data_IF_359454943134
#
_entry.id   IF_359454943134
#
_cell.length_a   1.000
_cell.length_b   1.000
_cell.length_c   1.000
_cell.angle_alpha   90.00
_cell.angle_beta   90.00
_cell.angle_gamma   90.00
#
_symmetry.space_group_name_H-M   'P 1'
#
loop_
_entity.id
_entity.type
_entity.pdbx_description
1 polymer ?
#
# COMPACT_ATOMS: atom_id res chain seq x y z
N UNK A 1 -9.61 3.95 3.82
CA UNK A 1 -9.29 3.77 2.62
C UNK A 1 -8.18 3.27 2.42
N UNK A 2 -7.53 2.03 1.69
CA UNK A 2 -6.26 1.69 1.16
C UNK A 2 -6.36 1.81 0.14
N UNK A 3 -6.11 2.94 -0.27
CA UNK A 3 -5.07 3.65 -1.71
C UNK A 3 -3.93 3.78 -1.12
N UNK A 4 -3.07 2.82 -1.96
CA UNK A 4 -1.28 3.18 -2.17
C UNK A 4 -2.34 3.26 -3.77
N UNK A 5 -1.63 5.08 -3.90
CA UNK A 5 -1.76 5.02 -5.04
C UNK A 5 -0.58 6.39 -6.00
N UNK A 6 0.64 5.72 -6.70
CA UNK A 6 1.41 6.78 -7.34
C UNK A 6 1.17 7.03 -8.89
N UNK A 7 0.96 8.07 -8.99
CA UNK A 7 0.28 8.69 -10.36
C UNK A 7 0.97 9.60 -10.76
N UNK A 8 1.29 9.51 -12.57
CA UNK A 8 2.16 10.57 -12.22
C UNK A 8 2.02 10.97 -14.25
N UNK A 9 1.58 11.90 -14.42
CA UNK A 9 1.26 12.43 -16.00
C UNK A 9 1.59 14.09 -16.40
N UNK A 10 1.73 14.27 -17.42
CA UNK A 10 2.04 15.62 -18.21
C UNK A 10 0.89 16.48 -17.71
N UNK A 11 1.07 17.76 -17.20
CA UNK A 11 0.72 18.87 -16.50
C UNK A 11 0.93 19.72 -17.24
N UNK A 12 0.34 20.99 -17.04
CA UNK A 12 -0.02 22.62 -17.41
C UNK A 12 -0.57 23.44 -16.10
N UNK A 13 0.38 24.41 -15.49
CA UNK A 13 -0.28 25.07 -14.63
C UNK A 13 -0.76 26.47 -14.42
N UNK A 14 -1.60 27.18 -14.29
CA UNK A 14 -2.54 27.99 -14.04
C UNK A 14 -2.73 28.89 -12.62
N UNK A 15 -2.41 30.33 -12.51
CA UNK A 15 -2.39 30.66 -11.31
C UNK A 15 -2.63 32.70 -11.80
N UNK A 16 -2.93 33.07 -10.69
CA UNK A 16 -3.38 34.29 -10.55
C UNK A 16 -2.23 35.03 -9.94
N UNK A 17 -1.62 36.32 -10.84
CA UNK A 17 -0.53 37.11 -10.48
C UNK A 17 -1.03 38.29 -10.66
N UNK A 18 -1.13 39.35 -9.75
CA UNK A 18 -1.27 40.96 -9.99
C UNK A 18 -2.76 41.42 -10.61
N UNK A 19 -4.04 40.48 -10.44
CA UNK A 19 -4.93 40.62 -11.59
C UNK A 19 -4.85 40.00 -12.90
N UNK A 20 -3.56 39.71 -13.46
CA UNK A 20 -2.99 38.54 -14.74
C UNK A 20 -3.14 37.47 -14.55
N UNK A 21 -3.63 36.45 -15.19
CA UNK A 21 -3.55 34.99 -15.61
C UNK A 21 -1.99 34.62 -15.76
N UNK A 22 -1.54 33.85 -15.36
CA UNK A 22 -0.19 32.94 -15.96
C UNK A 22 -0.09 31.85 -16.08
N UNK A 23 0.38 31.40 -16.62
CA UNK A 23 0.61 30.25 -17.34
C UNK A 23 2.29 29.70 -17.46
N UNK A 24 2.04 28.16 -17.38
CA UNK A 24 3.30 27.25 -16.86
C UNK A 24 3.16 25.98 -17.65
N UNK A 25 3.26 25.69 -19.37
CA UNK A 25 2.84 25.10 -20.14
C UNK A 25 4.57 24.47 -20.85
N UNK A 26 5.79 25.09 -20.53
CA UNK A 26 7.01 24.30 -21.35
C UNK A 26 8.01 24.35 -20.28
N UNK A 27 8.70 23.39 -19.93
CA UNK A 27 9.88 23.09 -19.37
C UNK A 27 11.27 23.91 -20.08
N UNK A 28 12.20 23.78 -20.08
CA UNK A 28 13.48 23.69 -20.96
C UNK A 28 14.10 22.52 -20.29
N UNK A 29 14.91 22.12 -21.80
CA UNK A 29 14.33 22.45 -23.26
C UNK A 29 12.72 22.55 -23.46
N UNK A 30 11.99 23.09 -23.94
CA UNK A 30 10.67 22.71 -25.03
C UNK A 30 10.66 21.58 -25.33
N UNK A 31 11.39 20.28 -25.16
CA UNK A 31 10.75 19.64 -25.54
C UNK A 31 10.67 18.24 -24.15
N UNK A 32 11.06 19.02 -23.08
CA UNK A 32 10.63 18.18 -21.90
C UNK A 32 9.39 19.02 -21.23
N UNK A 33 8.25 17.81 -21.21
CA UNK A 33 6.85 18.37 -20.41
C UNK A 33 7.00 18.57 -19.28
N UNK A 34 6.30 19.14 -18.25
CA UNK A 34 6.12 19.41 -17.13
C UNK A 34 5.32 18.33 -16.85
N UNK A 35 5.78 17.73 -15.30
CA UNK A 35 4.88 16.52 -14.93
C UNK A 35 3.91 16.80 -13.92
N UNK A 36 2.92 16.34 -13.28
CA UNK A 36 1.99 16.24 -12.28
C UNK A 36 2.56 14.73 -11.66
N UNK A 37 2.99 14.45 -10.76
CA UNK A 37 3.00 13.74 -9.95
C UNK A 37 2.20 13.39 -8.40
N UNK A 38 1.33 12.78 -7.96
CA UNK A 38 0.19 12.50 -6.98
C UNK A 38 0.81 11.18 -6.76
N UNK A 39 0.89 11.34 -5.13
CA UNK A 39 1.40 10.53 -4.25
C UNK A 39 0.63 9.96 -2.91
N UNK A 40 -0.20 9.19 -2.74
CA UNK A 40 -1.30 8.94 -1.87
C UNK A 40 -0.73 7.69 -0.99
N UNK A 41 -0.65 7.47 0.19
CA UNK A 41 -0.61 6.57 1.12
C UNK A 41 -1.75 6.86 1.99
N UNK A 42 -1.36 5.53 2.89
CA UNK A 42 -2.72 5.81 4.02
C UNK A 42 -2.86 6.70 5.40
N UNK A 43 -1.22 7.61 5.36
CA UNK A 43 -1.02 8.35 6.35
C UNK A 43 -1.09 9.92 5.62
N UNK A 44 -0.63 10.16 4.01
CA UNK A 44 -0.01 11.38 4.02
C UNK A 44 -0.56 11.32 1.70
N UNK A 45 -0.50 12.31 1.67
CA UNK A 45 -1.05 12.70 0.12
C UNK A 45 -0.22 13.79 0.08
N UNK A 46 0.63 13.49 -1.18
CA UNK A 46 1.69 14.67 -1.82
C UNK A 46 1.18 14.83 -3.14
N UNK A 47 1.31 15.97 -3.98
CA UNK A 47 1.11 16.37 -5.22
C UNK A 47 2.40 17.49 -5.45
N UNK A 48 3.01 16.80 -6.69
CA UNK A 48 4.78 16.86 -6.97
C UNK A 48 4.40 17.52 -8.68
N UNK A 49 4.45 19.07 -8.75
CA UNK A 49 4.54 19.79 -10.35
C UNK A 49 5.95 20.11 -10.35
N UNK A 50 6.75 18.47 -11.16
CA UNK A 50 8.07 19.09 -11.61
C UNK A 50 7.80 19.42 -12.78
N UNK A 51 8.90 20.55 -13.01
CA UNK A 51 9.28 21.77 -14.09
C UNK A 51 10.87 21.31 -14.48
N UNK A 52 10.99 20.58 -15.55
CA UNK A 52 12.31 20.90 -16.44
C UNK A 52 12.95 22.46 -16.38
N UNK A 53 14.28 22.61 -15.58
CA UNK A 53 14.36 23.94 -16.01
C UNK A 53 16.22 23.72 -15.81
N UNK A 54 17.02 24.32 -16.48
CA UNK A 54 18.57 24.03 -16.64
C UNK A 54 19.36 25.40 -15.75
N UNK A 55 19.49 24.92 -14.46
CA UNK A 55 20.45 25.75 -13.54
C UNK A 55 21.64 25.33 -13.63
N UNK A 56 22.37 26.48 -13.47
CA UNK A 56 23.71 26.55 -13.02
C UNK A 56 24.36 25.69 -12.52
N UNK A 57 25.38 24.78 -12.88
CA UNK A 57 26.52 23.87 -12.08
C UNK A 57 25.49 22.38 -12.18
N UNK A 58 24.53 22.59 -12.90
CA UNK A 58 23.66 21.28 -13.53
C UNK A 58 23.28 20.23 -14.54
N UNK A 59 23.72 19.40 -14.79
CA UNK A 59 23.15 19.44 -16.06
C UNK A 59 21.74 18.94 -17.02
N UNK A 60 21.94 18.99 -17.89
CA UNK A 60 20.63 19.34 -19.00
C UNK A 60 19.64 18.08 -18.35
N UNK A 61 18.67 18.45 -17.69
CA UNK A 61 17.29 17.29 -17.39
C UNK A 61 16.62 17.57 -16.12
N UNK A 62 17.83 18.51 -15.16
CA UNK A 62 17.31 19.00 -13.51
C UNK A 62 15.92 19.21 -13.49
N UNK A 63 14.87 18.94 -13.06
CA UNK A 63 13.39 19.30 -12.41
C UNK A 63 13.43 20.21 -11.45
N UNK A 64 12.85 21.12 -11.10
CA UNK A 64 12.51 21.76 -10.18
C UNK A 64 10.86 21.48 -9.62
N UNK A 65 11.30 21.14 -8.35
CA UNK A 65 10.03 20.36 -7.71
C UNK A 65 9.06 21.20 -7.25
N UNK A 66 7.70 21.89 -7.46
CA UNK A 66 6.80 22.50 -6.78
C UNK A 66 6.18 21.25 -6.04
N UNK A 67 6.27 21.16 -4.43
CA UNK A 67 5.40 20.15 -3.36
C UNK A 67 4.38 21.06 -2.80
N UNK A 68 3.12 20.10 -3.12
CA UNK A 68 2.05 20.82 -2.35
C UNK A 68 1.65 19.37 -1.55
N UNK A 69 1.03 19.87 -0.29
CA UNK A 69 0.98 18.73 0.56
C UNK A 69 -0.46 18.56 1.01
N UNK A 70 -1.51 17.96 1.12
CA UNK A 70 -2.38 17.86 1.09
C UNK A 70 -2.39 18.57 2.67
N UNK A 71 -2.18 18.14 3.67
CA UNK A 71 -2.52 18.77 5.08
C UNK A 71 -2.54 20.48 4.80
N UNK A 72 -1.94 20.83 3.70
CA UNK A 72 -1.51 22.34 3.75
C UNK A 72 -2.57 22.91 2.49
N UNK A 73 -3.69 22.01 2.10
CA UNK A 73 -4.79 22.54 0.98
C UNK A 73 -6.19 22.75 1.62
N UNK A 74 -6.68 23.74 1.51
CA UNK A 74 -7.68 24.36 2.12
C UNK A 74 -9.22 23.77 1.60
N UNK A 75 -8.75 23.92 -0.15
CA UNK A 75 -9.74 23.06 -0.71
C UNK A 75 -9.42 22.62 -2.08
N UNK A 76 -9.38 21.59 -2.50
CA UNK A 76 -8.99 21.04 -4.02
C UNK A 76 -10.76 20.43 -4.51
N UNK A 77 -10.99 21.06 -5.29
CA UNK A 77 -12.04 20.88 -6.34
C UNK A 77 -11.41 20.52 -7.74
N UNK A 78 -12.39 19.02 -8.17
CA UNK A 78 -12.33 18.69 -9.71
C UNK A 78 -13.09 19.21 -10.91
N UNK A 79 -12.20 19.63 -11.74
CA UNK A 79 -13.23 20.22 -12.42
C UNK A 79 -12.79 19.29 -14.22
N UNK A 80 -14.24 19.05 -14.42
CA UNK A 80 -14.06 18.21 -15.44
C UNK A 80 -14.66 18.99 -16.80
N UNK A 81 -13.69 19.08 -17.63
CA UNK A 81 -13.95 20.40 -18.83
C UNK A 81 -14.05 21.78 -18.47
N UNK A 82 -12.42 22.07 -17.84
CA UNK A 82 -13.10 23.62 -17.94
C UNK A 82 -13.33 24.53 -19.33
N UNK A 83 -14.10 25.01 -19.48
CA UNK A 83 -14.46 25.67 -20.18
C UNK A 83 -13.62 26.93 -20.75
N UNK A 84 -12.98 27.78 -19.53
CA UNK A 84 -11.91 28.61 -19.83
C UNK A 84 -9.97 28.01 -19.64
N UNK A 85 -9.87 27.10 -21.08
CA UNK A 85 -8.82 27.00 -21.44
C UNK A 85 -8.29 27.75 -22.99
N UNK A 86 -7.42 28.67 -22.32
CA UNK A 86 -6.79 29.34 -23.61
C UNK A 86 -6.42 27.97 -24.59
N UNK A 87 -6.48 28.57 -25.84
CA UNK A 87 -6.18 27.40 -26.69
C UNK A 87 -5.07 27.32 -26.87
N UNK A 88 -3.62 27.60 -26.85
CA UNK A 88 -2.30 27.31 -26.84
C UNK A 88 -2.21 25.94 -25.33
N UNK A 89 -3.41 25.45 -24.56
CA UNK A 89 -2.91 24.99 -23.83
C UNK A 89 -3.75 23.76 -23.82
N UNK A 90 -4.90 23.54 -24.75
CA UNK A 90 -5.28 22.52 -25.32
C UNK A 90 -4.77 21.54 -26.37
N UNK A 91 -3.74 22.23 -27.46
CA UNK A 91 -2.36 21.39 -27.93
C UNK A 91 -1.21 20.69 -26.95
N UNK A 92 -0.90 21.19 -25.74
CA UNK A 92 -0.61 20.79 -24.82
C UNK A 92 -1.17 19.58 -23.49
N UNK A 93 -2.40 19.49 -23.44
CA UNK A 93 -2.84 18.83 -21.91
C UNK A 93 -3.56 17.75 -23.34
N UNK A 94 -3.71 18.18 -24.31
CA UNK A 94 -4.83 16.79 -24.96
C UNK A 94 -6.14 16.37 -25.46
N UNK A 95 -6.66 15.65 -25.69
CA UNK A 95 -8.09 16.09 -26.76
C UNK A 95 -9.00 16.50 -25.25
N UNK A 96 -9.36 15.68 -24.18
CA UNK A 96 -9.79 16.08 -23.02
C UNK A 96 -8.99 16.65 -21.46
N UNK A 97 -9.17 17.62 -21.07
CA UNK A 97 -8.91 18.21 -20.01
C UNK A 97 -9.61 18.31 -18.58
N UNK A 98 -8.87 17.82 -17.96
CA UNK A 98 -9.15 17.69 -15.99
C UNK A 98 -8.47 18.90 -15.55
N UNK A 99 -9.39 19.63 -14.99
CA UNK A 99 -8.72 20.53 -14.11
C UNK A 99 -8.91 20.23 -12.29
N UNK A 100 -7.80 20.68 -11.54
CA UNK A 100 -7.05 20.46 -10.26
C UNK A 100 -7.09 21.68 -9.75
N UNK A 101 -8.10 22.54 -9.34
CA UNK A 101 -8.20 23.89 -8.56
C UNK A 101 -7.60 23.85 -7.22
N UNK A 102 -6.54 24.47 -6.94
CA UNK A 102 -5.90 24.51 -5.41
C UNK A 102 -6.06 25.36 -4.54
N UNK A 103 -7.07 25.62 -3.85
CA UNK A 103 -6.59 26.63 -2.71
C UNK A 103 -5.81 26.23 -1.50
N UNK A 104 -4.95 26.86 -1.28
CA UNK A 104 -3.63 26.71 -0.39
C UNK A 104 -3.65 27.50 1.26
N UNK A 105 -3.73 27.15 2.09
CA UNK A 105 -3.01 27.74 3.16
C UNK A 105 -2.19 28.25 3.25
N UNK A 106 -1.21 26.94 2.72
CA UNK A 106 0.32 27.65 2.84
C UNK A 106 0.93 27.69 1.71
N UNK A 107 1.73 28.23 0.91
CA UNK A 107 2.45 28.20 -0.60
C UNK A 107 3.20 26.79 -0.73
N UNK A 108 3.08 26.52 -2.49
CA UNK A 108 4.03 25.07 -2.79
C UNK A 108 5.50 25.58 -2.14
N UNK A 109 6.30 24.74 -1.61
CA UNK A 109 7.39 24.35 -1.37
C UNK A 109 8.27 24.11 -2.55
N UNK A 110 9.44 24.44 -2.81
CA UNK A 110 10.37 24.26 -3.79
C UNK A 110 11.80 23.69 -3.66
N UNK A 111 11.24 22.46 -4.31
CA UNK A 111 12.78 21.48 -4.02
C UNK A 111 13.50 21.28 -5.28
N UNK A 112 14.58 21.09 -4.93
CA UNK A 112 15.79 21.07 -6.22
C UNK A 112 17.08 20.21 -5.91
N UNK A 113 18.10 19.78 -6.76
CA UNK A 113 18.95 18.98 -6.19
C UNK A 113 19.85 19.71 -4.55
N UNK A 114 20.56 18.96 -4.12
CA UNK A 114 21.13 19.53 -3.18
C UNK A 114 22.73 19.92 -3.32
N UNK A 115 23.08 19.71 -4.29
CA UNK A 115 24.46 20.40 -5.24
C UNK A 115 23.78 22.05 -5.95
N UNK A 116 22.67 22.19 -6.07
CA UNK A 116 22.25 23.15 -6.87
C UNK A 116 22.66 24.47 -6.23
N UNK A 117 23.56 25.40 -6.48
CA UNK A 117 24.39 26.65 -6.37
C UNK A 117 23.17 27.59 -5.96
N UNK A 118 23.77 28.03 -4.33
CA UNK A 118 22.50 29.53 -3.88
C UNK A 118 23.28 30.93 -4.06
N UNK A 119 22.37 31.36 -5.00
CA UNK A 119 21.44 31.66 -5.14
C UNK A 119 20.65 30.91 -6.52
N UNK A 120 19.53 30.21 -6.74
CA UNK A 120 19.61 29.47 -7.85
C UNK A 120 19.98 30.61 -9.31
N UNK A 121 20.07 30.26 -10.57
CA UNK A 121 20.86 31.13 -11.17
C UNK A 121 20.29 29.73 -12.45
N UNK A 122 19.89 30.44 -14.21
CA UNK A 122 19.75 29.93 -15.14
C UNK A 122 20.85 30.22 -15.22
N UNK A 123 21.19 29.46 -16.15
CA UNK A 123 22.27 28.72 -17.74
C UNK A 123 21.90 29.42 -18.17
N UNK A 124 20.76 29.89 -19.06
CA UNK A 124 20.10 30.17 -20.46
C UNK A 124 19.12 31.64 -19.80
N UNK A 125 18.70 32.70 -20.77
CA UNK A 125 17.31 32.85 -20.83
C UNK A 125 15.83 32.61 -20.68
N UNK A 126 15.61 32.04 -21.32
CA UNK A 126 14.37 31.03 -21.28
C UNK A 126 14.13 30.37 -19.49
N UNK A 127 15.12 29.62 -19.48
CA UNK A 127 15.37 29.13 -17.78
C UNK A 127 15.58 29.87 -16.96
N UNK A 128 15.69 31.26 -17.25
CA UNK A 128 15.73 32.53 -15.92
C UNK A 128 13.80 32.75 -15.89
N UNK A 129 13.44 32.89 -17.17
CA UNK A 129 12.52 33.06 -17.37
C UNK A 129 11.40 31.89 -16.74
N UNK A 130 11.59 30.85 -16.95
CA UNK A 130 11.56 29.44 -16.17
C UNK A 130 11.34 29.71 -14.62
N UNK A 131 12.57 29.52 -14.61
CA UNK A 131 12.59 30.05 -13.14
C UNK A 131 12.10 31.26 -12.46
N UNK A 132 11.51 32.43 -12.70
CA UNK A 132 11.07 33.75 -12.38
C UNK A 132 9.36 33.14 -12.33
N UNK A 133 8.72 32.25 -13.03
CA UNK A 133 7.42 31.83 -12.96
C UNK A 133 7.33 30.60 -12.26
N UNK A 134 8.56 29.47 -11.88
CA UNK A 134 8.60 29.26 -10.63
C UNK A 134 8.59 29.91 -9.44
N UNK A 135 9.20 31.15 -9.31
CA UNK A 135 9.13 31.56 -8.42
C UNK A 135 8.08 32.39 -8.21
N UNK A 136 7.49 32.74 -8.95
CA UNK A 136 6.20 33.51 -8.98
C UNK A 136 4.83 32.38 -8.39
N UNK A 137 4.52 31.22 -8.78
CA UNK A 137 3.80 30.34 -8.58
C UNK A 137 4.20 29.69 -7.02
N UNK A 138 5.68 29.55 -6.88
CA UNK A 138 5.84 29.65 -5.06
C UNK A 138 4.76 30.40 -4.14
N UNK A 139 4.54 31.46 -4.31
CA UNK A 139 4.14 32.40 -3.46
C UNK A 139 2.35 32.59 -3.70
N UNK A 140 1.58 31.81 -5.24
CA UNK A 140 0.69 32.00 -5.12
C UNK A 140 -0.06 30.41 -4.02
N UNK A 141 -1.26 31.60 -3.11
CA UNK A 141 -2.18 30.21 -2.60
C UNK A 141 -3.21 29.39 -3.21
N UNK A 142 -3.71 29.70 -4.94
CA UNK A 142 -4.74 29.47 -5.64
C UNK A 142 -4.11 29.43 -6.73
N UNK A 143 -4.14 28.28 -7.33
CA UNK A 143 -3.65 27.76 -8.61
C UNK A 143 -4.45 26.28 -9.33
N UNK A 144 -4.55 26.69 -10.37
CA UNK A 144 -4.94 24.79 -11.18
C UNK A 144 -4.19 24.44 -12.18
N UNK A 145 -4.24 23.41 -11.96
CA UNK A 145 -3.24 22.35 -12.14
C UNK A 145 -4.22 21.55 -13.47
N UNK A 146 -3.73 21.62 -14.81
CA UNK A 146 -4.48 20.87 -16.07
C UNK A 146 -3.74 19.66 -16.18
N UNK A 147 -4.14 18.24 -16.29
CA UNK A 147 -3.98 17.00 -17.05
C UNK A 147 -4.74 16.87 -18.23
N UNK A 148 -4.15 15.56 -19.13
CA UNK A 148 -5.35 14.73 -19.99
C UNK A 148 -6.47 13.66 -18.95
N UNK A 149 -7.56 14.21 -19.44
CA UNK A 149 -8.69 13.22 -18.61
C UNK A 149 -8.52 11.57 -18.74
N UNK A 150 -7.88 10.96 -20.04
CA UNK A 150 -7.20 9.42 -20.13
C UNK A 150 -6.57 9.05 -19.52
N UNK A 151 -5.50 9.90 -18.80
CA UNK A 151 -4.49 9.92 -17.86
C UNK A 151 -5.15 9.86 -16.37
N UNK A 152 -5.81 10.31 -16.31
CA UNK A 152 -6.36 10.61 -14.99
C UNK A 152 -6.54 9.49 -13.99
N UNK A 153 -6.40 8.68 -12.80
CA UNK A 153 -7.12 7.58 -12.58
C UNK A 153 -8.05 7.94 -11.59
N UNK A 154 -8.67 6.62 -11.52
CA UNK A 154 -10.57 6.43 -11.45
C UNK A 154 -10.72 7.23 -10.13
N UNK A 155 -9.94 6.98 -8.96
CA UNK A 155 -9.66 7.37 -8.04
C UNK A 155 -9.65 8.79 -7.16
N UNK A 156 -9.62 9.66 -8.51
CA UNK A 156 -8.66 10.79 -8.14
C UNK A 156 -10.00 11.72 -7.73
N UNK A 157 -11.28 11.83 -7.82
CA UNK A 157 -12.29 12.47 -7.31
C UNK A 157 -12.59 11.91 -5.89
N UNK A 158 -12.20 10.60 -5.15
CA UNK A 158 -12.54 10.52 -3.98
C UNK A 158 -11.12 10.40 -3.35
N UNK A 159 -10.17 11.09 -3.96
CA UNK A 159 -8.74 11.82 -3.16
C UNK A 159 -9.45 13.12 -3.05
N UNK A 160 -9.52 13.55 -3.92
CA UNK A 160 -10.27 15.51 -4.11
C UNK A 160 -11.03 15.65 -2.75
N UNK A 161 -11.98 14.30 -3.02
CA UNK A 161 -13.13 15.16 -1.57
C UNK A 161 -12.14 14.31 -0.34
N UNK A 162 -11.53 13.36 0.18
CA UNK A 162 -10.89 13.00 1.02
C UNK A 162 -9.87 14.44 1.30
N UNK A 163 -8.93 15.17 0.65
CA UNK A 163 -8.32 16.47 0.70
C UNK A 163 -9.09 17.45 1.34
N UNK A 164 -10.07 17.48 0.46
CA UNK A 164 -11.38 18.86 0.85
C UNK A 164 -11.81 18.64 2.24
N UNK A 165 -11.77 17.38 2.74
CA UNK A 165 -12.38 17.14 4.38
C UNK A 165 -11.29 16.64 5.40
N UNK A 166 -9.93 17.63 4.74
CA UNK A 166 -8.78 17.55 5.55
C UNK A 166 -8.11 15.97 6.36
N UNK A 167 -8.66 15.03 5.45
CA UNK A 167 -8.31 13.85 6.12
C UNK A 167 -7.21 13.37 6.33
N UNK A 168 -6.07 14.16 5.99
CA UNK A 168 -4.79 13.57 6.13
C UNK A 168 -3.84 14.73 6.57
N UNK A 169 -2.80 13.92 7.53
CA UNK A 169 -1.85 14.20 8.50
C UNK A 169 -1.21 15.05 7.97
N UNK A 170 -0.40 16.36 8.52
CA UNK A 170 0.60 16.66 8.21
C UNK A 170 2.15 15.10 8.73
N UNK A 171 2.75 14.83 7.31
CA UNK A 171 3.48 14.04 7.17
C UNK A 171 5.02 14.40 7.58
N UNK A 172 6.26 13.52 8.06
CA UNK A 172 7.06 13.96 8.30
C UNK A 172 8.16 13.60 7.32
N UNK A 173 8.34 14.46 6.66
CA UNK A 173 9.18 14.63 5.00
C UNK A 173 10.50 14.62 4.70
N UNK A 174 11.72 14.95 5.93
CA UNK A 174 12.94 15.06 5.76
C UNK A 174 13.59 13.33 4.70
N UNK A 175 13.19 12.29 5.23
CA UNK A 175 13.59 10.87 4.26
C UNK A 175 12.68 11.05 3.00
N UNK A 176 12.07 11.26 2.71
CA UNK A 176 11.80 11.13 1.06
C UNK A 176 11.98 12.61 0.23
N UNK A 177 12.90 13.33 1.08
CA UNK A 177 13.51 14.54 -0.30
C UNK A 177 15.16 13.96 0.19
N UNK A 178 15.44 13.07 0.72
CA UNK A 178 17.13 13.06 0.95
C UNK A 178 16.91 11.87 -0.42
N UNK A 179 15.95 11.34 -0.21
CA UNK A 179 15.98 10.20 -1.39
C UNK A 179 16.01 10.60 -3.18
N UNK A 180 15.69 11.98 -3.10
CA UNK A 180 15.31 12.62 -4.37
C UNK A 180 16.29 12.81 -5.25
N UNK A 181 15.97 12.72 -6.35
CA UNK A 181 17.65 12.93 -7.58
C UNK A 181 18.50 11.89 -7.94
N UNK A 182 17.80 10.39 -7.28
CA UNK A 182 18.60 9.26 -7.54
C UNK A 182 19.51 8.87 -6.24
N UNK A 183 18.86 9.46 -5.49
CA UNK A 183 19.72 9.36 -3.95
C UNK A 183 20.62 10.54 -3.65
N UNK A 184 20.94 11.17 -4.77
CA UNK A 184 21.73 12.28 -4.73
C UNK A 184 21.20 13.83 -3.48
N UNK A 185 19.73 13.68 -3.15
CA UNK A 185 19.29 14.65 -2.46
C UNK A 185 18.34 15.72 -2.75
N UNK A 186 17.28 16.35 -2.27
CA UNK A 186 16.86 17.20 -2.58
C UNK A 186 17.27 18.33 -1.72
N UNK A 187 16.67 19.59 -1.56
CA UNK A 187 16.85 20.47 -0.45
C UNK A 187 15.66 21.85 -0.72
N UNK A 188 15.10 22.04 0.24
CA UNK A 188 13.86 22.72 0.04
C UNK A 188 14.69 24.35 -0.08
N UNK A 189 14.19 25.16 -0.95
CA UNK A 189 14.68 26.72 -1.27
C UNK A 189 13.38 27.48 -1.04
N UNK A 190 13.47 28.48 -0.06
CA UNK A 190 12.88 29.48 0.22
C UNK A 190 13.02 30.57 -0.46
N UNK A 191 12.74 31.09 -2.35
CA UNK A 191 12.95 32.37 -2.85
C UNK A 191 12.24 33.45 -2.54
N UNK A 192 12.15 33.29 -1.38
CA UNK A 192 11.36 35.05 -0.88
C UNK A 192 12.82 36.37 -0.73
N UNK A 193 13.76 35.39 -0.22
CA UNK A 193 14.57 36.19 0.17
C UNK A 193 14.94 37.00 -1.30
N UNK A 194 14.84 38.17 -1.96
CA UNK A 194 15.79 38.42 -3.03
C UNK A 194 16.68 39.19 -2.45
N UNK A 195 18.49 38.66 -2.85
CA UNK A 195 19.54 39.14 -2.43
C UNK A 195 19.50 40.17 -2.86
N UNK A 196 19.89 41.30 -1.86
CA UNK A 196 20.11 42.51 -1.53
C UNK A 196 21.40 42.88 -2.62
N UNK A 197 21.03 43.44 -3.43
CA UNK A 197 22.31 43.87 -3.84
C UNK A 197 23.48 44.57 -3.32
N UNK A 198 24.71 44.29 -2.85
CA UNK A 198 25.58 44.82 -2.29
C UNK A 198 25.77 46.53 -2.44
N UNK A 199 25.53 46.94 -1.51
CA UNK A 199 25.18 48.69 -1.43
C UNK A 199 26.84 48.66 -2.21
N UNK A 200 26.32 49.66 -2.84
CA UNK A 200 27.48 50.31 -3.92
C UNK A 200 27.97 51.52 -3.40
N UNK A 201 27.89 51.79 -2.22
CA UNK A 201 28.23 53.08 -1.21
C UNK A 201 29.63 53.19 -0.48
N UNK A 202 30.25 52.10 -1.17
CA UNK A 202 31.60 52.17 -0.44
C UNK A 202 32.96 52.20 -1.54
N UNK A 203 32.49 51.84 -2.90
CA UNK A 203 33.14 51.54 -4.17
C UNK A 203 33.21 53.10 -4.78
N UNK A 204 33.25 53.87 -4.64
CA UNK A 204 32.94 55.32 -5.53
C UNK A 204 34.06 56.46 -4.40
N UNK A 205 34.86 56.00 -3.84
CA UNK A 205 36.08 56.57 -3.67
C UNK A 205 37.18 56.40 -3.90
N UNK A 206 38.12 56.16 -4.90
CA UNK A 206 39.44 56.63 -5.75
C UNK A 206 39.21 55.95 -6.77
N UNK A 207 39.38 57.24 -8.05
CA UNK A 207 39.62 56.92 -9.37
C UNK A 207 40.85 56.24 -9.32
N UNK A 208 40.76 55.17 -10.51
CA UNK A 208 42.41 54.47 -10.31
C UNK A 208 43.35 55.69 -11.31
N UNK A 209 44.60 56.07 -10.96
CA UNK A 209 45.67 56.31 -11.28
C UNK A 209 46.03 56.16 -12.52
N UNK A 210 46.19 57.24 -13.51
CA UNK A 210 46.34 57.41 -14.91
C UNK A 210 47.67 56.76 -15.14
N UNK A 211 48.16 56.06 -16.17
CA UNK A 211 49.26 55.13 -16.59
C UNK A 211 49.94 56.55 -17.18
N UNK A 212 51.28 56.03 -16.97
CA UNK A 212 52.64 57.41 -16.61
C UNK A 212 52.94 56.76 -18.74
N UNK A 213 52.15 58.47 -18.53
CA UNK A 213 53.05 58.82 -20.32
C UNK A 213 54.61 59.00 -20.19
N UNK A 214 55.35 58.06 -20.71
CA UNK A 214 56.77 58.64 -20.64
C UNK A 214 57.28 58.70 -22.01
N UNK A 215 57.11 59.81 -22.07
CA UNK A 215 57.64 60.47 -23.38
C UNK A 215 59.45 61.24 -22.69
N UNK A 216 60.24 60.48 -22.73
CA UNK A 216 61.73 60.61 -22.72
C UNK A 216 62.70 60.42 -23.83
N UNK A 217 63.15 60.89 -24.84
CA UNK A 217 64.14 60.86 -25.63
C UNK A 217 65.55 60.68 -25.75
N UNK A 218 65.96 59.48 -26.21
CA UNK A 218 67.43 59.73 -26.65
C UNK A 218 68.23 59.56 -25.81
N UNK A 219 68.50 58.09 -25.66
CA UNK A 219 70.47 58.03 -26.24
C UNK A 219 70.92 56.88 -25.62
N UNK A 220 71.34 56.08 -26.73
CA UNK A 220 72.64 54.75 -26.52
C UNK A 220 73.36 55.36 -25.65
N UNK A 221 73.33 54.39 -24.14
CA UNK A 221 74.27 54.35 -23.45
C UNK A 221 74.94 52.66 -23.58
N UNK A 222 76.22 52.76 -24.39
CA UNK A 222 76.62 51.90 -24.52
C UNK A 222 76.60 50.48 -23.74
N UNK A 223 76.89 49.18 -24.28
CA UNK A 223 76.92 48.21 -23.64
C UNK A 223 78.33 47.57 -23.27
N UNK A 224 78.55 47.98 -21.96
CA UNK A 224 79.48 47.21 -21.36
C UNK A 224 79.34 46.05 -20.77
N UNK A 225 80.02 44.93 -21.45
CA UNK A 225 80.19 43.47 -20.83
C UNK A 225 80.36 43.28 -19.51
N UNK A 226 79.61 42.87 -18.36
CA UNK A 226 80.40 42.91 -17.00
C UNK A 226 79.64 41.54 -16.72
N UNK A 227 79.82 40.49 -17.28
CA UNK A 227 79.21 39.19 -16.29
C UNK A 227 79.33 38.87 -15.10
N UNK A 228 80.12 39.70 -13.88
CA UNK A 228 80.55 39.15 -12.67
C UNK A 228 79.03 40.01 -11.95
N UNK A 229 78.62 40.94 -12.50
CA UNK A 229 77.87 41.61 -11.48
C UNK A 229 76.33 41.39 -11.48
N UNK A 230 75.96 40.27 -12.20
CA UNK A 230 74.60 39.73 -12.34
C UNK A 230 74.44 38.62 -11.59
N UNK A 231 75.82 37.98 -10.94
CA UNK A 231 75.61 36.62 -10.84
C UNK A 231 75.83 37.20 -8.81
N UNK A 232 76.28 38.07 -8.13
CA UNK A 232 75.88 38.71 -7.11
C UNK A 232 74.29 39.18 -6.72
N UNK A 233 74.21 39.90 -8.08
CA UNK A 233 72.74 39.65 -7.88
C UNK A 233 71.34 38.61 -8.06
N UNK A 234 72.26 37.73 -8.66
CA UNK A 234 71.31 36.50 -8.48
C UNK A 234 71.72 35.54 -7.19
N UNK A 235 72.91 35.61 -6.71
CA UNK A 235 73.11 35.14 -5.36
C UNK A 235 71.90 36.08 -3.84
N UNK A 236 72.07 37.01 -4.71
CA UNK A 236 71.29 38.03 -3.10
C UNK A 236 69.72 37.47 -3.41
N UNK A 237 69.19 37.06 -4.84
CA UNK A 237 68.08 36.56 -5.12
C UNK A 237 67.70 35.12 -4.25
N UNK A 238 68.81 34.34 -4.19
CA UNK A 238 68.80 32.71 -3.78
C UNK A 238 68.85 32.80 -2.84
N UNK A 239 69.63 34.01 -1.69
CA UNK A 239 70.07 34.56 -0.42
C UNK A 239 68.56 34.66 0.11
N UNK A 240 67.52 35.61 -0.68
CA UNK A 240 66.26 36.11 -0.28
C UNK A 240 65.46 34.58 -0.65
N UNK A 241 65.08 33.84 -1.22
CA UNK A 241 64.34 32.74 -1.54
C UNK A 241 64.89 31.80 -0.21
N UNK A 242 66.39 31.38 0.25
CA UNK A 242 66.29 30.66 1.25
C UNK A 242 65.91 30.84 2.33
N UNK A 243 65.99 32.33 2.74
CA UNK A 243 65.12 33.15 3.83
C UNK A 243 63.87 33.05 4.16
N UNK A 244 62.88 32.49 2.84
CA UNK A 244 61.72 32.39 2.80
C UNK A 244 61.22 30.39 2.90
N UNK A 245 62.32 30.11 2.77
CA UNK A 245 62.50 28.17 2.43
C UNK A 245 61.69 28.13 4.18
N UNK A 246 61.96 28.38 5.03
CA UNK A 246 61.54 28.32 6.59
C UNK A 246 60.08 28.28 6.27
N UNK A 247 59.32 29.71 6.66
CA UNK A 247 57.99 30.08 6.16
C UNK A 247 57.28 29.11 5.10
N UNK A 248 57.56 28.30 4.26
CA UNK A 248 57.16 28.03 3.24
C UNK A 248 57.10 26.23 4.21
N UNK A 249 57.82 25.64 5.14
CA UNK A 249 58.00 24.41 5.16
C UNK A 249 56.96 24.19 6.15
N UNK A 250 56.96 25.31 7.26
CA UNK A 250 56.15 25.99 8.52
C UNK A 250 54.56 25.50 7.79
N UNK A 251 54.28 26.24 6.36
CA UNK A 251 53.30 26.27 5.89
C UNK A 251 52.56 24.99 5.71
N UNK A 252 53.55 24.30 4.70
CA UNK A 252 53.28 23.22 4.02
C UNK A 252 53.07 21.65 5.55
N UNK A 253 53.99 21.76 6.49
CA UNK A 253 53.88 21.36 8.00
C UNK A 253 52.11 20.99 8.18
N UNK A 254 51.45 22.22 8.54
CA UNK A 254 50.13 22.75 8.67
C UNK A 254 49.07 22.11 8.02
N UNK A 255 49.62 22.10 6.76
CA UNK A 255 49.07 21.84 5.61
C UNK A 255 48.79 20.15 5.59
N UNK A 256 50.08 19.48 5.71
CA UNK A 256 49.80 18.09 6.06
C UNK A 256 49.32 18.01 6.90
N UNK A 257 49.47 18.33 8.29
CA UNK A 257 48.58 17.77 9.90
C UNK A 257 47.19 17.65 9.56
N UNK A 258 46.41 18.99 8.84
CA UNK A 258 45.25 19.43 8.66
C UNK A 258 44.47 18.12 7.40
N UNK A 259 45.87 17.35 6.75
CA UNK A 259 45.54 16.57 5.68
C UNK A 259 44.90 15.42 6.63
N UNK A 260 46.09 15.29 7.43
CA UNK A 260 46.04 13.99 8.27
C UNK A 260 44.82 14.10 8.78
N UNK A 261 44.28 15.27 9.58
CA UNK A 261 43.04 15.19 10.70
C UNK A 261 41.78 15.01 9.61
N UNK A 262 42.06 15.34 8.46
CA UNK A 262 40.57 15.30 7.66
C UNK A 262 40.83 13.61 6.79
N UNK A 263 41.81 13.30 6.90
CA UNK A 263 41.80 11.83 6.58
C UNK A 263 41.17 11.14 7.78
N UNK A 264 41.53 10.79 8.97
CA UNK A 264 41.40 9.89 9.73
C UNK A 264 39.79 10.37 10.24
N UNK A 265 38.76 11.80 9.87
CA UNK A 265 37.65 11.51 10.08
C UNK A 265 36.94 11.14 8.46
N UNK A 266 37.79 11.28 7.42
CA UNK A 266 37.26 10.76 6.24
C UNK A 266 37.05 9.10 6.97
N UNK A 267 38.18 7.98 7.08
CA UNK A 267 38.07 6.84 7.62
C UNK A 267 36.90 6.76 8.62
N UNK A 268 36.74 7.46 10.06
CA UNK A 268 35.75 6.74 11.01
C UNK A 268 34.06 7.21 10.18
N UNK A 269 34.12 8.14 9.11
CA UNK A 269 32.67 8.36 8.44
C UNK A 269 32.40 6.93 7.57
N UNK A 270 33.68 6.47 6.97
CA UNK A 270 33.66 5.55 6.04
C UNK A 270 32.64 4.34 7.01
N UNK A 271 33.97 3.74 8.25
CA UNK A 271 33.51 2.81 8.74
C UNK A 271 31.83 3.03 9.41
N UNK A 272 31.36 4.21 9.70
CA UNK A 272 30.22 4.00 10.06
C UNK A 272 29.42 4.04 9.04
N UNK A 273 29.53 4.42 7.87
CA UNK A 273 29.26 3.88 6.85
C UNK A 273 28.82 2.60 6.52
N UNK A 274 29.85 1.89 6.12
CA UNK A 274 30.03 0.37 6.03
C UNK A 274 29.29 -0.37 7.26
N UNK A 275 29.21 -0.24 8.70
CA UNK A 275 28.69 -0.85 9.61
C UNK A 275 26.81 -0.04 9.63
N UNK A 276 26.63 0.86 9.08
CA UNK A 276 24.85 1.08 8.46
C UNK A 276 24.37 0.35 7.34
N UNK A 277 25.55 0.16 6.50
CA UNK A 277 25.27 -1.45 5.31
C UNK A 277 24.70 -2.42 5.76
N UNK A 278 26.27 -2.70 6.48
CA UNK A 278 25.57 -4.43 7.46
C UNK A 278 24.46 -4.39 8.11
N UNK A 279 24.15 -3.24 8.48
CA UNK A 279 22.67 -3.47 8.97
C UNK A 279 21.57 -3.20 8.67
N UNK A 280 21.95 -2.90 7.26
CA UNK A 280 20.79 -2.56 6.54
C UNK A 280 20.57 -3.97 5.64
N UNK A 281 21.53 -4.29 5.34
CA UNK A 281 21.63 -6.18 4.56
C UNK A 281 20.99 -6.85 5.69
N UNK A 282 21.21 -7.11 6.54
CA UNK A 282 20.87 -7.68 7.37
C UNK A 282 19.08 -7.50 7.68
N UNK A 283 18.77 -6.20 7.97
CA UNK A 283 17.30 -5.97 7.69
C UNK A 283 16.55 -6.32 6.01
N UNK A 284 17.55 -6.28 5.37
CA UNK A 284 17.14 -6.71 4.02
C UNK A 284 17.02 -8.02 3.84
N UNK A 285 17.69 -9.26 4.63
CA UNK A 285 17.25 -10.64 4.26
C UNK A 285 16.56 -10.73 5.68
N UNK A 286 16.13 -10.26 6.93
CA UNK A 286 15.23 -10.50 7.57
C UNK A 286 13.85 -10.28 7.03
N UNK A 287 14.06 -9.67 6.01
CA UNK A 287 12.31 -9.09 5.39
C UNK A 287 12.28 -9.74 4.27
N UNK A 288 13.08 -10.44 3.54
CA UNK A 288 12.85 -11.55 2.53
C UNK A 288 12.85 -12.90 3.51
N UNK A 289 12.96 -13.34 4.25
CA UNK A 289 12.53 -14.43 5.35
C UNK A 289 11.10 -14.40 5.63
N UNK A 290 10.88 -12.86 6.05
CA UNK A 290 9.40 -12.39 6.57
C UNK A 290 8.37 -12.65 5.30
N UNK A 291 8.96 -12.64 4.13
CA UNK A 291 8.07 -12.36 3.18
C UNK A 291 7.57 -13.76 2.66
N UNK A 292 8.87 -14.86 2.44
CA UNK A 292 8.74 -16.47 2.54
C UNK A 292 7.71 -17.06 3.46
N UNK A 293 7.68 -16.38 4.67
CA UNK A 293 7.10 -17.08 5.75
C UNK A 293 5.23 -16.07 5.34
N UNK A 294 4.97 -15.40 5.26
CA UNK A 294 3.51 -14.93 4.58
C UNK A 294 3.03 -15.84 2.89
N UNK A 295 3.94 -15.85 1.98
CA UNK A 295 4.13 -16.71 1.23
C UNK A 295 3.41 -17.80 1.43
N UNK A 296 4.54 -18.71 2.11
CA UNK A 296 3.83 -20.05 2.59
C UNK A 296 1.96 -20.19 3.96
N UNK A 297 1.79 -18.85 4.59
CA UNK A 297 0.77 -18.62 4.71
C UNK A 297 -0.41 -18.87 3.82
N UNK A 298 0.07 -17.97 2.72
CA UNK A 298 -0.84 -17.53 1.97
C UNK A 298 -1.70 -18.94 0.81
N UNK A 299 -0.29 -19.84 0.67
CA UNK A 299 -0.66 -21.04 -0.24
C UNK A 299 -1.39 -21.92 0.84
N UNK A 300 -1.46 -21.92 2.22
CA UNK A 300 -2.05 -22.48 3.17
C UNK A 300 -3.33 -22.18 3.53
N UNK A 301 -3.65 -21.02 2.89
CA UNK A 301 -4.94 -20.21 3.27
C UNK A 301 -5.92 -20.56 1.71
N UNK A 302 -5.06 -21.16 0.52
CA UNK A 302 -5.42 -21.02 -0.50
C UNK A 302 -6.51 -22.73 -0.40
N UNK A 303 -5.78 -23.62 -0.09
CA UNK A 303 -5.84 -24.63 0.29
C UNK A 303 -6.97 -24.77 1.64
N UNK A 304 -7.07 -23.84 2.24
CA UNK A 304 -8.66 -23.85 3.42
C UNK A 304 -9.36 -23.20 2.65
N UNK A 305 -9.65 -22.20 1.42
CA UNK A 305 -10.46 -21.75 0.75
C UNK A 305 -11.08 -22.78 -0.01
N UNK A 306 -10.27 -23.81 -0.56
CA UNK A 306 -10.45 -24.75 -1.81
C UNK A 306 -11.29 -25.82 -0.66
N UNK A 307 -11.25 -26.44 0.60
CA UNK A 307 -11.94 -27.29 1.21
C UNK A 307 -13.00 -26.66 1.49
N UNK A 308 -13.06 -25.22 1.62
CA UNK A 308 -14.58 -24.46 2.31
C UNK A 308 -15.07 -24.81 0.77
N UNK A 309 -14.61 -24.45 -0.27
CA UNK A 309 -15.78 -24.79 -1.16
C UNK A 309 -16.13 -26.01 -1.56
N UNK A 310 -15.64 -27.17 -1.19
CA UNK A 310 -15.86 -28.58 -0.90
C UNK A 310 -17.11 -28.60 -0.10
N UNK A 311 -16.74 -28.10 0.90
CA UNK A 311 -17.85 -28.14 2.22
C UNK A 311 -19.12 -27.71 1.60
N UNK A 312 -19.36 -26.25 1.23
CA UNK A 312 -20.46 -26.01 0.56
C UNK A 312 -21.39 -26.57 -0.15
N UNK A 313 -20.56 -27.20 -1.18
CA UNK A 313 -21.00 -28.23 -2.31
C UNK A 313 -21.27 -29.19 -1.57
N UNK A 314 -20.85 -29.57 -0.54
CA UNK A 314 -21.54 -31.46 -0.06
C UNK A 314 -22.90 -30.68 0.67
N UNK A 315 -23.25 -29.70 1.22
CA UNK A 315 -23.67 -28.94 2.18
C UNK A 315 -24.98 -28.70 1.15
N UNK A 316 -24.97 -28.31 -0.04
CA UNK A 316 -26.10 -28.02 -0.82
C UNK A 316 -26.55 -29.53 -1.48
N UNK A 317 -25.29 -30.16 -1.30
CA UNK A 317 -26.26 -31.96 -1.97
C UNK A 317 -26.75 -32.34 -0.76
N UNK A 318 -26.57 -32.21 0.18
CA UNK A 318 -27.61 -32.82 1.76
C UNK A 318 -29.06 -32.08 1.35
N UNK A 319 -28.35 -30.55 1.40
CA UNK A 319 -30.23 -29.77 1.07
C UNK A 319 -30.83 -30.86 0.25
N UNK A 320 -30.71 -30.31 -1.03
CA UNK A 320 -31.32 -30.90 -2.35
C UNK A 320 -31.87 -32.54 -1.82
N UNK A 321 -30.70 -33.52 -1.32
CA UNK A 321 -31.37 -34.72 -0.65
C UNK A 321 -32.03 -34.88 0.08
N UNK A 322 -32.47 -33.77 1.55
CA UNK A 322 -33.14 -33.72 2.01
C UNK A 322 -34.62 -33.29 1.45
N UNK A 323 -34.43 -32.28 0.49
CA UNK A 323 -35.59 -31.66 -0.17
C UNK A 323 -36.58 -33.00 -0.63
N UNK A 324 -35.84 -33.50 -1.29
CA UNK A 324 -36.04 -34.79 -2.31
C UNK A 324 -36.96 -35.90 -1.43
N UNK A 325 -36.27 -36.08 -0.12
CA UNK A 325 -36.56 -37.16 0.91
C UNK A 325 -37.38 -36.70 1.02
N UNK A 326 -38.10 -35.47 1.84
CA UNK A 326 -39.18 -34.61 2.41
C UNK A 326 -40.55 -35.17 0.83
N UNK A 327 -40.47 -34.54 0.05
CA UNK A 327 -41.19 -35.10 -1.15
C UNK A 327 -41.61 -35.95 -1.53
N UNK A 328 -40.70 -37.28 -1.51
CA UNK A 328 -40.95 -38.57 -1.21
C UNK A 328 -42.39 -38.50 -0.40
N UNK A 329 -42.27 -38.08 0.98
CA UNK A 329 -42.70 -38.71 1.80
C UNK A 329 -44.11 -38.19 2.05
N UNK A 330 -44.20 -36.61 1.35
CA UNK A 330 -45.65 -35.95 1.30
C UNK A 330 -45.95 -36.83 0.11
N UNK A 331 -45.26 -37.02 -0.83
CA UNK A 331 -46.70 -38.43 -1.81
C UNK A 331 -46.88 -39.67 -1.18
N UNK A 332 -46.49 -39.84 -0.98
CA UNK A 332 -46.70 -41.21 0.08
C UNK A 332 -48.02 -40.97 0.73
N UNK A 333 -48.06 -40.07 2.17
CA UNK A 333 -48.64 -39.56 2.82
C UNK A 333 -49.94 -39.17 1.78
N UNK A 334 -49.83 -38.61 1.13
CA UNK A 334 -50.96 -37.75 0.07
C UNK A 334 -51.91 -39.16 -0.47
N UNK A 335 -51.02 -40.34 -1.32
CA UNK A 335 -51.51 -41.74 -1.56
C UNK A 335 -52.18 -42.81 -0.18
N UNK A 336 -51.42 -42.80 0.82
CA UNK A 336 -52.02 -43.21 1.88
C UNK A 336 -53.07 -42.49 2.24
N UNK A 337 -53.77 -41.36 2.32
CA UNK A 337 -54.73 -40.37 2.80
C UNK A 337 -56.04 -40.47 1.74
N UNK A 338 -55.57 -40.34 0.47
CA UNK A 338 -56.30 -40.71 -1.29
C UNK A 338 -57.34 -42.32 -0.74
N UNK A 339 -56.13 -43.60 -0.24
CA UNK A 339 -56.58 -44.68 -0.14
C UNK A 339 -57.53 -44.66 1.03
N UNK A 340 -57.16 -43.79 1.92
CA UNK A 340 -58.26 -44.27 3.21
C UNK A 340 -59.42 -43.54 3.17
N UNK A 341 -59.25 -42.38 2.16
CA UNK A 341 -61.00 -41.96 1.80
C UNK A 341 -61.87 -42.63 1.13
N UNK A 342 -61.13 -43.55 -0.26
CA UNK A 342 -61.96 -44.18 -0.91
C UNK A 342 -62.54 -45.54 0.01
N UNK A 343 -61.65 -45.61 0.82
CA UNK A 343 -62.04 -46.90 1.98
C UNK A 343 -63.74 -46.45 2.75
N UNK A 344 -63.13 -45.37 3.34
CA UNK A 344 -64.12 -44.83 3.93
C UNK A 344 -65.33 -44.71 3.29
N UNK A 345 -65.44 -44.24 2.07
CA UNK A 345 -66.58 -44.15 0.61
C UNK A 345 -67.08 -45.64 0.58
N UNK A 346 -66.11 -46.37 0.67
CA UNK A 346 -66.93 -47.89 0.43
C UNK A 346 -67.30 -48.65 2.10
N UNK A 347 -67.00 -47.55 2.63
CA UNK A 347 -67.81 -48.07 4.26
C UNK A 347 -69.14 -47.86 4.42
N UNK A 348 -68.97 -46.03 4.42
CA UNK A 348 -70.62 -45.57 3.80
C UNK A 348 -71.56 -46.06 2.85
N UNK A 349 -71.08 -46.67 2.05
CA UNK A 349 -72.00 -47.14 1.26
C UNK A 349 -72.33 -48.67 1.37
N UNK A 350 -71.65 -49.68 2.07
CA UNK A 350 -71.81 -50.87 3.20
C UNK A 350 -73.04 -50.39 4.14
N UNK A 351 -72.97 -49.25 5.21
CA UNK A 351 -73.25 -48.86 6.21
C UNK A 351 -74.93 -48.33 5.22
N UNK A 352 -75.43 -47.36 4.46
CA UNK A 352 -76.13 -47.00 3.97
C UNK A 352 -77.30 -47.83 3.43
N UNK A 353 -76.60 -49.48 3.26
CA UNK A 353 -77.50 -50.32 2.83
C UNK A 353 -77.46 -50.40 1.02
N UNK A 354 -76.43 -48.90 0.30
CA UNK A 354 -76.57 -49.06 -0.98
C UNK A 354 -75.70 -50.32 -1.51
N UNK A 355 -75.62 -51.33 -1.12
CA UNK A 355 -74.55 -52.39 -2.04
C UNK A 355 -75.52 -52.67 -3.28
N UNK A 356 -74.75 -52.39 -4.31
CA UNK A 356 -75.66 -53.55 -5.21
C UNK A 356 -75.57 -54.96 -5.24
N UNK A 357 -76.28 -55.66 -6.02
CA UNK A 357 -76.19 -56.64 -5.87
C UNK A 357 -75.36 -57.88 -6.49
N UNK A 358 -74.65 -56.78 -7.19
CA UNK A 358 -73.45 -57.50 -7.79
C UNK A 358 -72.34 -57.34 -6.73
N UNK A 359 -72.50 -56.07 -6.09
CA UNK A 359 -70.94 -56.11 -5.08
C UNK A 359 -71.85 -56.82 -3.88
N UNK A 360 -72.71 -57.02 -3.56
CA UNK A 360 -73.13 -58.21 -2.21
C UNK A 360 -72.79 -59.76 -3.14
N UNK A 361 -73.54 -59.97 -4.03
CA UNK A 361 -72.70 -61.24 -4.75
C UNK A 361 -71.00 -61.31 -4.72
N UNK A 362 -70.38 -61.01 -4.50
CA UNK A 362 -68.88 -60.45 -4.56
C UNK A 362 -68.49 -60.76 -3.07
N UNK A 363 -69.09 -59.91 -2.48
CA UNK A 363 -68.79 -59.69 -0.96
C UNK A 363 -68.74 -60.94 -0.38
N UNK A 364 -70.30 -61.36 -0.70
CA UNK A 364 -70.38 -62.71 -0.10
C UNK A 364 -69.55 -64.07 -1.11
N UNK A 365 -69.91 -64.35 -2.00
CA UNK A 365 -68.09 -64.90 -2.56
C UNK A 365 -66.90 -64.86 -1.92
N UNK A 366 -66.36 -64.01 -1.62
CA UNK A 366 -65.51 -63.40 -0.95
C UNK A 366 -65.05 -64.08 0.54
N UNK A 367 -66.35 -63.59 1.16
CA UNK A 367 -66.53 -63.85 2.98
C UNK A 367 -66.65 -65.54 2.87
N UNK A 368 -67.67 -66.10 1.29
CA UNK A 368 -67.77 -67.29 1.69
C UNK A 368 -66.47 -68.10 1.86
N UNK A 369 -65.71 -67.91 0.50
CA UNK A 369 -64.49 -68.37 0.29
C UNK A 369 -63.39 -67.84 1.32
N UNK A 370 -63.27 -66.92 2.17
CA UNK A 370 -62.37 -67.02 2.99
C UNK A 370 -62.94 -67.57 3.92
N UNK A 371 -63.98 -67.76 4.45
CA UNK A 371 -64.88 -68.69 5.53
C UNK A 371 -64.11 -70.14 5.02
N UNK A 372 -64.59 -70.66 4.09
CA UNK A 372 -63.90 -71.91 3.58
C UNK A 372 -62.68 -72.52 3.77
N UNK A 373 -61.83 -71.36 3.67
CA UNK A 373 -60.41 -71.65 3.53
C UNK A 373 -59.94 -71.17 4.88
N UNK A 374 -60.19 -70.52 6.31
CA UNK A 374 -60.16 -70.88 6.95
C UNK A 374 -60.83 -72.51 8.11
N UNK A 375 -61.90 -72.31 7.17
CA UNK A 375 -62.45 -74.11 7.90
C UNK A 375 -61.23 -75.40 7.27
N UNK A 376 -61.30 -74.43 5.97
CA UNK A 376 -60.10 -75.88 5.26
C UNK A 376 -58.73 -75.72 5.82
N UNK A 377 -58.25 -74.50 6.79
CA UNK A 377 -57.09 -74.37 6.99
C UNK A 377 -57.17 -75.25 8.49
N UNK A 378 -58.37 -74.81 9.20
CA UNK A 378 -58.91 -75.39 10.61
C UNK A 378 -59.02 -77.30 10.46
N UNK A 379 -59.84 -77.51 9.45
CA UNK A 379 -59.74 -79.18 9.39
C UNK A 379 -57.84 -79.76 8.82
N UNK A 380 -56.99 -79.14 8.12
CA UNK A 380 -55.75 -79.56 8.07
C UNK A 380 -54.97 -79.32 9.44
N UNK A 381 -55.30 -78.12 10.17
CA UNK A 381 -54.88 -78.65 11.73
C UNK A 381 -55.43 -79.77 12.56
N UNK A 382 -56.83 -79.95 12.39
CA UNK A 382 -57.16 -81.51 13.30
C UNK A 382 -56.48 -82.82 12.62
N UNK A 383 -56.50 -83.05 11.22
CA UNK A 383 -55.75 -83.84 10.76
C UNK A 383 -54.50 -84.10 10.85
N UNK A 384 -53.43 -82.99 10.98
CA UNK A 384 -52.32 -82.87 11.11
C UNK A 384 -52.01 -83.22 12.39
N UNK A 385 -52.98 -83.02 13.54
CA UNK A 385 -53.22 -83.59 14.93
C UNK A 385 -53.23 -85.04 15.27
N UNK A 386 -54.51 -85.70 14.16
CA UNK A 386 -54.67 -86.74 14.30
C UNK A 386 -53.73 -87.85 13.76
N UNK A 387 -53.30 -87.36 13.01
CA UNK A 387 -52.25 -87.87 11.68
C UNK A 387 -50.75 -88.20 12.83
N UNK A 388 -50.32 -86.90 13.50
CA UNK A 388 -48.99 -86.74 14.27
C UNK A 388 -49.35 -88.41 15.26
N UNK A 389 -50.93 -88.66 15.53
CA UNK A 389 -51.13 -89.32 17.12
C UNK A 389 -50.97 -91.14 15.97
N UNK A 390 -51.44 -91.32 15.20
CA UNK A 390 -51.42 -92.47 14.44
C UNK A 390 -50.31 -92.88 13.71
N UNK A 391 -48.84 -92.71 13.50
CA UNK A 391 -47.80 -93.20 12.93
C UNK A 391 -46.64 -92.76 13.25
N UNK A 392 -45.62 -94.03 14.28
CA UNK A 392 -44.46 -93.60 14.81
C UNK A 392 -43.65 -94.13 13.84
N UNK A 393 -42.54 -93.42 13.65
CA UNK A 393 -41.03 -93.91 13.30
C UNK A 393 -40.78 -94.38 11.67
N UNK A 394 -39.84 -93.74 11.01
CA UNK A 394 -38.52 -94.31 10.75
C UNK A 394 -37.71 -93.69 9.98
N UNK A 395 -37.04 -93.00 10.31
CA UNK A 395 -35.89 -92.55 9.80
C UNK A 395 -35.17 -93.74 8.65
N UNK A 396 -34.33 -93.14 8.07
CA UNK A 396 -32.97 -92.90 7.95
C UNK A 396 -32.27 -91.77 7.08
N UNK A 397 -30.72 -92.00 7.62
CA UNK A 397 -29.88 -90.73 7.10
C UNK A 397 -29.91 -91.24 5.07
N UNK A 398 -29.39 -89.98 4.73
CA UNK A 398 -27.95 -89.86 4.12
C UNK A 398 -27.50 -88.02 4.08
N UNK A 399 -26.69 -88.26 4.30
CA UNK A 399 -25.22 -86.81 3.61
C UNK A 399 -24.83 -87.53 2.36
N UNK A 400 -24.30 -86.41 1.28
CA UNK A 400 -23.37 -86.11 1.67
C UNK A 400 -23.09 -84.28 0.77
N UNK A 401 -22.31 -83.28 1.85
CA UNK A 401 -22.02 -82.31 1.23
C UNK A 401 -21.55 -81.99 -0.51
N UNK A 402 -21.76 -80.70 -0.36
CA UNK A 402 -20.76 -79.36 -1.03
C UNK A 402 -21.07 -77.74 -1.00
N UNK A 403 -20.22 -77.58 0.24
CA UNK A 403 -19.78 -76.29 0.15
C UNK A 403 -19.83 -75.18 -0.95
N UNK A 404 -21.00 -73.86 -0.01
CA UNK A 404 -19.23 -72.29 -0.05
C UNK A 404 -20.04 -71.86 1.01
N UNK A 405 -19.11 -71.23 1.71
CA UNK A 405 -19.25 -70.10 2.67
C UNK A 405 -19.03 -68.68 1.94
N UNK A 406 -20.34 -68.19 2.64
CA UNK A 406 -19.66 -66.44 2.88
C UNK A 406 -20.50 -65.84 4.35
N UNK A 407 -19.87 -65.63 5.29
CA UNK A 407 -20.89 -65.27 6.20
C UNK A 407 -20.68 -63.70 6.68
N UNK A 408 -21.99 -63.12 6.53
CA UNK A 408 -22.44 -61.58 7.16
C UNK A 408 -22.03 -61.92 8.47
N UNK A 409 -21.35 -60.71 9.35
CA UNK A 409 -22.27 -60.82 10.65
C UNK A 409 -22.99 -59.54 10.99
N UNK A 410 -23.94 -59.33 12.17
CA UNK A 410 -24.86 -58.44 11.97
C UNK A 410 -24.98 -57.48 12.82
N UNK A 411 -25.81 -56.48 12.58
CA UNK A 411 -26.15 -55.25 13.16
C UNK A 411 -26.48 -55.70 14.33
N UNK A 412 -26.29 -55.04 15.72
CA UNK A 412 -27.28 -54.98 16.87
C UNK A 412 -26.78 -53.82 17.41
N UNK A 413 -27.95 -53.39 18.00
CA UNK A 413 -28.69 -52.22 18.17
C UNK A 413 -27.98 -51.86 19.80
N UNK A 414 -27.64 -50.38 20.30
CA UNK A 414 -27.96 -50.79 21.77
C UNK A 414 -28.04 -49.00 22.30
N UNK A 415 -29.05 -48.81 22.88
CA UNK A 415 -29.60 -47.20 23.33
C UNK A 415 -28.50 -46.70 24.21
N UNK A 416 -28.75 -45.63 23.70
CA UNK A 416 -27.92 -44.34 24.94
C UNK A 416 -28.80 -44.32 26.40
N UNK A 417 -28.39 -44.05 27.32
CA UNK A 417 -27.78 -42.40 28.33
C UNK A 417 -26.94 -42.61 29.33
N UNK A 418 -26.27 -41.56 29.27
CA UNK A 418 -25.23 -41.06 30.32
C UNK A 418 -24.79 -39.66 29.59
N UNK A 419 -25.05 -38.24 30.31
CA UNK A 419 -24.88 -38.17 32.10
C UNK A 419 -23.51 -38.13 32.90
N UNK A 420 -23.16 -36.94 32.93
CA UNK A 420 -22.10 -36.62 34.24
C UNK A 420 -20.53 -36.21 34.00
N UNK A 421 -20.62 -34.63 33.77
CA UNK A 421 -19.90 -34.15 34.84
C UNK A 421 -18.42 -34.19 35.51
N UNK A 422 -18.25 -32.67 35.24
CA UNK A 422 -16.58 -32.22 36.16
C UNK A 422 -15.56 -33.47 36.10
N UNK A 423 -14.09 -33.26 35.75
CA UNK A 423 -13.01 -32.79 36.71
C UNK A 423 -11.71 -32.40 35.69
N UNK A 424 -10.95 -31.25 35.77
CA UNK A 424 -10.08 -30.69 35.39
C UNK A 424 -8.61 -31.34 35.97
N UNK A 425 -7.24 -31.20 35.47
CA UNK A 425 -6.25 -31.31 36.67
C UNK A 425 -5.27 -30.04 36.07
N UNK A 426 -5.16 -29.26 37.06
CA UNK A 426 -3.62 -28.33 37.04
C UNK A 426 -2.88 -29.10 36.88
N UNK A 427 -1.58 -27.87 36.71
CA UNK A 427 0.60 -27.74 36.91
C UNK A 427 0.36 -26.96 38.19
N UNK A 428 1.50 -27.01 38.28
CA UNK A 428 2.20 -27.12 39.62
C UNK A 428 2.91 -25.92 40.42
N UNK A 429 2.45 -25.76 40.93
CA UNK A 429 3.46 -24.37 42.02
C UNK A 429 4.99 -24.73 42.22
N UNK A 430 5.82 -23.76 43.52
CA UNK A 430 6.65 -23.68 44.17
C UNK A 430 8.12 -23.87 43.54
N UNK A 431 9.09 -22.01 43.29
CA UNK A 431 8.91 -21.60 44.31
C UNK A 431 9.67 -20.28 43.92
N UNK A 432 9.99 -18.83 44.82
CA UNK A 432 10.67 -17.89 45.00
C UNK A 432 12.16 -17.79 44.74
N UNK A 433 12.53 -16.44 44.06
CA UNK A 433 13.62 -15.58 44.71
C UNK A 433 13.67 -14.52 43.45
N UNK A 434 13.52 -12.99 44.42
CA UNK A 434 14.51 -12.33 43.87
C UNK A 434 14.57 -11.36 42.80
N UNK A 435 14.31 -9.84 42.84
CA UNK A 435 15.26 -8.55 42.40
C UNK A 435 14.51 -7.79 40.85
N UNK A 436 14.16 -6.88 41.48
CA UNK A 436 14.31 -5.50 41.39
C UNK A 436 13.77 -4.99 39.73
N UNK A 437 12.52 -4.77 39.48
CA UNK A 437 12.55 -3.31 38.31
C UNK A 437 12.20 -2.01 39.04
N UNK A 438 13.40 -1.47 38.67
CA UNK A 438 13.83 0.13 39.45
C UNK A 438 12.77 0.89 37.96
N UNK A 439 11.61 1.85 38.67
CA UNK A 439 11.00 2.80 37.92
C UNK A 439 12.47 3.42 38.11
N UNK A 440 11.26 4.15 36.43
CA UNK A 440 12.73 6.27 35.76
C UNK A 440 11.45 6.73 35.03
N UNK A 441 10.46 7.32 35.49
CA UNK A 441 9.49 7.78 34.52
C UNK A 441 10.49 9.29 34.96
N UNK A 442 10.72 10.30 34.00
CA UNK A 442 11.32 11.50 35.18
C UNK A 442 10.25 12.07 34.19
N UNK A 443 9.89 13.82 34.73
CA UNK A 443 9.87 15.00 34.29
C UNK A 443 7.76 15.43 33.70
N UNK A 444 7.32 15.06 34.66
CA UNK A 444 6.37 16.14 34.80
C UNK A 444 6.18 16.71 36.40
N UNK A 445 7.00 18.27 36.00
CA UNK A 445 6.56 19.38 37.14
C UNK A 445 7.17 21.02 35.81
N UNK A 446 6.30 21.89 36.22
CA UNK A 446 5.20 22.48 37.06
C UNK A 446 4.33 23.72 36.73
N UNK A 447 3.58 23.72 36.29
CA UNK A 447 2.89 25.13 36.59
C UNK A 447 1.19 25.31 37.06
N UNK A 448 1.35 25.38 38.19
CA UNK A 448 -0.11 26.13 38.99
C UNK A 448 0.12 26.85 39.74
N UNK A 449 -0.02 28.30 39.92
CA UNK A 449 -0.56 28.92 41.47
C UNK A 449 -0.69 30.05 40.58
N UNK A 450 -2.09 31.26 41.74
CA UNK A 450 -2.66 32.11 41.81
C UNK A 450 -4.03 32.26 40.71
N UNK A 451 -5.29 31.53 41.37
CA UNK A 451 -5.50 32.58 42.78
C UNK A 451 -6.41 33.46 41.92
N UNK A 452 -7.75 34.09 41.47
CA UNK A 452 -8.82 33.63 42.85
C UNK A 452 -10.33 33.86 42.73
N UNK A 453 -11.17 33.68 43.24
CA UNK A 453 -12.34 34.14 43.46
C UNK A 453 -13.23 34.87 42.77
N UNK A 454 -14.66 34.14 43.12
CA UNK A 454 -15.84 35.22 42.36
C UNK A 454 -16.92 34.95 41.51
N UNK A 455 -17.40 34.35 41.95
CA UNK A 455 -19.06 34.08 41.01
C UNK A 455 -19.57 33.25 40.02
#
# INVERSE_FOLDING_TARGET
MSVDLHHTTKAVARWLKDDTMRFLTKGDPKTKSITLSAAFDAEAAIFELAVPVKLKGLDTGTKAILRIYASTIASLELSKNPTTIPSGIKDEVGSTALGLDFTLNDPPAIIVPSCAPEPLSATRKHSRDILDTIRDLSKATALSIYIEACNAPDELQDICDAVSQGLFTPCNIQHHIASMYGGNGGKRIDLSVAALPPSYDEAAMSPPPPPPIDRGSKKRARQDSDPERDDITLLWAELRTLKQIPGRVETLEAEIEELRQKNTNLEEKYEKAEQRNTQLQAKYDALESRFEEVESTNEAFADIREKYKELETRFAQVESSDAAFADTYDLQLTDLREDMTALGNIVQCVQDGQTTDESLEVIQKVVIKEMLRRLADGIKLEVHWLAAYLFPLSQPSQSPCRRRTQAYPPILIAIVPQGYDQRSPTPPFVDSDTVQWKHHCSSCRASKLLGDCHR
#
